data_IF_061040887080
#
_entry.id   IF_061040887080
#
_cell.length_a   1.000
_cell.length_b   1.000
_cell.length_c   1.000
_cell.angle_alpha   90.00
_cell.angle_beta   90.00
_cell.angle_gamma   90.00
#
_symmetry.space_group_name_H-M   'P 1'
#
loop_
_entity.id
_entity.type
_entity.pdbx_description
1 polymer ?
#
# COMPACT_ATOMS: atom_id res chain seq x y z
N UNK A 1 17.70 10.00 -1.73
CA UNK A 1 16.97 10.30 -2.88
C UNK A 1 15.58 10.20 -2.09
N UNK A 2 14.82 8.79 -1.26
CA UNK A 2 13.90 9.24 -0.57
C UNK A 2 13.65 10.01 0.66
N UNK A 3 14.94 10.10 1.13
CA UNK A 3 15.09 10.60 2.54
C UNK A 3 14.83 12.29 2.21
N UNK A 4 15.36 12.39 0.99
CA UNK A 4 16.22 14.12 0.67
C UNK A 4 14.50 15.04 0.10
N UNK A 5 13.23 13.79 0.11
CA UNK A 5 12.27 14.41 -0.91
C UNK A 5 11.62 15.27 0.42
N UNK A 6 10.76 16.59 -0.11
CA UNK A 6 9.77 17.52 0.99
C UNK A 6 9.04 16.24 1.42
N UNK A 7 8.82 16.77 2.90
CA UNK A 7 7.12 16.02 3.60
C UNK A 7 6.29 16.14 2.83
N UNK A 8 5.14 15.49 2.63
CA UNK A 8 4.19 15.38 1.83
C UNK A 8 2.92 14.78 3.22
N UNK A 9 3.33 14.91 4.52
CA UNK A 9 2.16 14.30 5.63
C UNK A 9 2.37 15.19 6.79
N UNK A 10 1.92 16.12 6.61
CA UNK A 10 2.82 17.08 7.91
C UNK A 10 4.18 16.94 8.07
N UNK A 11 5.30 16.42 8.83
CA UNK A 11 6.49 16.31 9.02
C UNK A 11 7.19 14.81 8.16
N UNK A 12 5.92 13.93 7.72
CA UNK A 12 5.78 13.02 7.16
C UNK A 12 6.30 12.82 5.76
N UNK A 13 7.32 12.28 5.23
CA UNK A 13 7.23 11.80 3.68
C UNK A 13 6.63 9.99 3.30
N UNK A 14 5.47 10.47 3.07
CA UNK A 14 4.77 9.02 2.75
C UNK A 14 4.45 8.02 1.26
N UNK A 15 5.15 7.21 1.33
CA UNK A 15 6.09 6.72 -0.07
C UNK A 15 5.19 5.56 -0.07
N UNK A 16 4.01 5.75 -0.95
CA UNK A 16 3.08 4.90 -1.78
C UNK A 16 3.94 3.48 -2.76
N UNK A 17 3.56 2.32 -2.35
CA UNK A 17 3.93 1.50 -3.07
C UNK A 17 2.69 0.46 -3.93
N UNK A 18 2.58 1.00 -4.87
CA UNK A 18 1.23 0.16 -5.75
C UNK A 18 1.56 -0.46 -6.32
N UNK A 19 0.19 -1.26 -6.78
CA UNK A 19 0.36 -2.95 -8.28
C UNK A 19 -0.80 -3.55 -7.61
N UNK A 20 -0.74 -4.59 -8.64
CA UNK A 20 -1.43 -5.51 -8.38
C UNK A 20 -1.13 -7.00 -7.06
N UNK A 21 -2.25 -7.29 -6.90
CA UNK A 21 -2.76 -8.45 -5.92
C UNK A 21 -1.58 -9.60 -6.34
N UNK A 22 -0.61 -10.18 -5.52
CA UNK A 22 0.51 -10.75 -5.81
C UNK A 22 1.93 -10.18 -6.75
N UNK A 23 1.60 -9.17 -6.62
CA UNK A 23 2.70 -8.32 -7.83
C UNK A 23 4.65 -8.74 -6.68
N UNK A 24 3.99 -8.53 -5.24
CA UNK A 24 5.41 -8.36 -4.55
C UNK A 24 5.75 -7.23 -3.83
N UNK A 25 4.46 -6.20 -3.85
CA UNK A 25 4.82 -4.95 -3.23
C UNK A 25 5.17 -5.26 -1.80
N UNK A 26 4.46 -5.98 -0.79
CA UNK A 26 5.07 -6.37 0.37
C UNK A 26 6.47 -7.04 0.91
N UNK A 27 6.94 -7.97 -0.31
CA UNK A 27 8.39 -8.50 0.09
C UNK A 27 9.01 -6.90 -0.17
N UNK A 28 8.67 -6.09 -1.59
CA UNK A 28 9.43 -5.08 -2.23
C UNK A 28 9.61 -3.85 -0.94
N UNK A 29 8.28 -3.78 -0.08
CA UNK A 29 8.06 -2.56 0.93
C UNK A 29 9.05 -3.41 1.90
N UNK A 30 8.92 -4.00 2.28
CA UNK A 30 10.14 -4.67 3.33
C UNK A 30 11.71 -4.52 3.20
N UNK A 31 11.97 -4.77 2.03
CA UNK A 31 13.21 -4.52 1.84
C UNK A 31 13.60 -2.92 1.56
N UNK A 32 12.58 -1.77 1.17
CA UNK A 32 12.61 -0.56 1.25
C UNK A 32 12.73 -0.19 2.54
N UNK A 33 12.00 -0.62 3.61
CA UNK A 33 11.98 -0.22 5.05
C UNK A 33 12.96 -0.51 5.27
N UNK A 34 13.78 -2.11 5.17
CA UNK A 34 15.51 -2.35 6.13
C UNK A 34 16.40 -1.03 5.40
N UNK A 35 16.12 -0.53 3.89
CA UNK A 35 16.85 0.02 3.76
C UNK A 35 16.93 1.83 3.93
N UNK A 36 16.06 1.72 4.71
CA UNK A 36 15.42 3.08 4.77
C UNK A 36 15.76 3.36 6.70
N UNK A 37 16.63 2.13 7.14
CA UNK A 37 16.81 1.73 8.44
C UNK A 37 15.72 1.71 9.56
N UNK A 38 14.85 1.01 8.79
CA UNK A 38 13.26 0.21 9.48
C UNK A 38 12.43 1.15 9.68
N UNK A 39 11.89 2.03 8.30
CA UNK A 39 10.80 2.59 8.31
C UNK A 39 9.66 2.11 8.25
N UNK A 40 8.40 2.24 9.12
CA UNK A 40 7.34 1.61 9.11
C UNK A 40 6.50 1.47 7.78
N UNK A 41 5.85 0.36 8.11
CA UNK A 41 4.78 0.26 6.92
C UNK A 41 3.44 -0.13 7.30
N UNK A 42 2.29 0.67 6.82
CA UNK A 42 1.46 0.53 6.61
C UNK A 42 0.98 -0.56 5.58
N UNK A 43 0.14 -1.44 5.94
CA UNK A 43 -0.69 -2.38 5.09
C UNK A 43 -1.82 -1.93 4.43
N UNK A 44 -2.12 -1.64 3.30
CA UNK A 44 -4.00 -1.09 3.23
C UNK A 44 -4.73 -2.31 3.45
N UNK A 45 -4.38 -3.28 3.00
CA UNK A 45 -4.79 -4.45 3.53
C UNK A 45 -5.32 -4.87 5.03
N UNK A 46 -4.20 -4.44 6.02
CA UNK A 46 -5.36 -4.15 7.15
C UNK A 46 -6.73 -3.52 7.45
N UNK A 47 -6.86 -2.34 6.24
CA UNK A 47 -7.98 -0.82 6.99
C UNK A 47 -8.91 -1.58 5.76
N UNK A 48 -8.82 -2.63 5.03
CA UNK A 48 -9.58 -3.45 3.82
C UNK A 48 -10.44 -4.41 5.19
N UNK A 49 -11.75 -4.60 4.07
CA UNK A 49 -12.33 -6.16 5.11
C UNK A 49 -12.93 -6.95 3.80
N UNK A 50 -13.79 -7.87 4.51
CA UNK A 50 -14.67 -8.63 3.66
C UNK A 50 -15.60 -8.28 2.79
N UNK A 51 -16.29 -6.59 3.50
CA UNK A 51 -17.45 -6.31 3.33
C UNK A 51 -16.88 -4.83 2.21
N UNK A 52 -15.25 -4.74 2.22
CA UNK A 52 -15.07 -3.53 1.49
C UNK A 52 -13.90 -3.41 1.47
N UNK A 53 -13.60 -3.97 0.46
CA UNK A 53 -11.78 -4.23 -0.08
C UNK A 53 -11.55 -3.16 -0.75
N UNK A 54 -12.14 -1.74 -1.00
CA UNK A 54 -11.53 -0.77 -1.20
C UNK A 54 -11.93 0.65 -0.94
N UNK A 55 -13.30 0.32 -0.05
CA UNK A 55 -14.19 1.61 0.69
C UNK A 55 -13.39 1.59 2.38
N UNK A 56 -11.84 2.39 2.61
CA UNK A 56 -11.25 2.25 3.63
C UNK A 56 -10.44 3.99 3.85
N UNK A 57 -11.10 4.37 2.68
CA UNK A 57 -9.93 6.09 3.00
C UNK A 57 -10.82 6.80 3.73
N UNK A 58 -11.75 6.85 4.36
CA UNK A 58 -12.35 7.17 5.63
C UNK A 58 -11.35 6.44 6.69
N UNK A 59 -10.99 5.38 6.66
CA UNK A 59 -10.49 4.82 8.42
C UNK A 59 -9.07 5.14 7.92
N UNK A 60 -8.45 5.41 6.65
CA UNK A 60 -7.18 5.61 6.61
C UNK A 60 -7.14 7.19 7.01
N UNK A 61 -7.70 8.23 6.47
CA UNK A 61 -7.98 9.96 6.60
C UNK A 61 -7.99 9.31 8.42
N UNK A 62 -9.06 9.04 9.25
CA UNK A 62 -9.45 9.44 10.45
C UNK A 62 -8.04 8.86 11.27
N UNK A 63 -8.01 7.23 11.11
CA UNK A 63 -6.91 6.59 11.60
C UNK A 63 -5.56 7.18 11.68
N UNK A 64 -4.94 7.39 10.16
CA UNK A 64 -3.88 7.43 9.82
C UNK A 64 -3.38 8.67 9.43
N UNK A 65 -3.52 9.20 8.22
CA UNK A 65 -3.50 10.30 7.85
C UNK A 65 -3.48 11.77 7.95
N UNK A 66 -4.50 12.05 9.39
CA UNK A 66 -4.49 12.99 10.28
C UNK A 66 -4.22 13.16 10.98
N UNK A 67 -3.79 11.70 11.71
CA UNK A 67 -2.62 11.88 13.41
C UNK A 67 -1.16 12.15 12.62
N UNK A 68 -1.25 11.65 11.50
CA UNK A 68 0.70 11.52 10.73
C UNK A 68 0.90 13.14 10.40
N UNK A 69 -0.22 13.74 9.80
CA UNK A 69 -0.31 15.17 9.43
C UNK A 69 0.01 16.29 10.20
N UNK A 70 -0.16 15.98 12.26
CA UNK A 70 0.13 16.56 12.91
C UNK A 70 1.19 16.32 13.60
N UNK A 71 2.03 14.82 13.48
CA UNK A 71 3.34 14.56 13.74
C UNK A 71 2.81 14.20 15.27
N UNK A 72 1.95 13.43 14.85
CA UNK A 72 1.32 12.30 16.66
C UNK A 72 1.24 11.17 15.64
N UNK A 73 1.33 10.05 16.87
CA UNK A 73 1.31 8.71 16.33
C UNK A 73 0.10 8.50 16.29
N UNK A 74 -0.40 7.61 14.90
CA UNK A 74 -1.33 7.18 14.15
C UNK A 74 -1.63 5.55 15.10
N UNK A 75 -3.25 5.54 15.64
CA UNK A 75 -3.12 4.38 15.51
C UNK A 75 -4.88 3.26 14.86
N UNK A 76 -4.51 2.63 14.47
CA UNK A 76 -5.28 1.78 13.53
C UNK A 76 -5.77 0.30 13.91
N UNK A 77 -7.22 0.29 13.59
CA UNK A 77 -7.60 -1.01 13.43
C UNK A 77 -7.46 -1.65 12.79
N UNK A 78 -6.55 -3.04 12.62
CA UNK A 78 -5.48 -4.01 11.76
C UNK A 78 -7.31 -4.88 11.32
N UNK A 79 -7.57 -4.97 10.64
CA UNK A 79 -9.09 -6.15 10.31
C UNK A 79 -7.82 -7.63 10.40
N UNK A 80 -8.74 -8.14 11.26
CA UNK A 80 -8.32 -9.63 11.02
C UNK A 80 -9.67 -10.77 10.07
N UNK A 81 -8.59 -10.61 8.98
CA UNK A 81 -9.29 -11.58 7.61
C UNK A 81 -9.37 -13.13 8.22
N UNK A 82 -8.82 -13.73 9.20
CA UNK A 82 -9.52 -15.11 9.79
C UNK A 82 -11.07 -15.35 10.63
N UNK A 83 -11.15 -13.90 11.64
CA UNK A 83 -12.24 -13.65 12.24
C UNK A 83 -13.13 -13.03 11.51
N UNK A 84 -12.77 -12.26 10.57
CA UNK A 84 -13.50 -11.25 9.55
C UNK A 84 -14.00 -9.99 10.26
N UNK A 85 -12.91 -9.75 11.07
CA UNK A 85 -13.28 -8.39 12.31
C UNK A 85 -12.53 -7.32 12.26
N UNK A 86 -12.89 -6.33 12.30
CA UNK A 86 -12.06 -5.16 13.23
C UNK A 86 -11.63 -5.74 14.41
N UNK A 87 -10.66 -5.31 15.74
CA UNK A 87 -10.78 -5.70 17.09
C UNK A 87 -11.30 -3.85 17.69
N UNK A 88 -12.64 -4.44 18.59
CA UNK A 88 -13.66 -4.20 19.31
C UNK A 88 -12.68 -3.28 20.24
N UNK A 89 -11.80 -3.50 21.04
CA UNK A 89 -10.86 -2.52 21.93
C UNK A 89 -10.06 -1.91 21.43
N UNK A 90 -9.62 -0.55 21.74
CA UNK A 90 -8.72 0.60 21.18
C UNK A 90 -7.37 -0.16 21.99
N UNK A 91 -7.06 -0.45 22.45
CA UNK A 91 -5.73 -1.23 22.90
C UNK A 91 -5.36 -2.18 22.28
N UNK A 92 -5.82 -2.73 21.50
CA UNK A 92 -5.57 -3.43 20.47
C UNK A 92 -5.42 -2.79 18.92
N UNK A 93 -5.32 -1.82 19.02
CA UNK A 93 -4.97 -1.02 17.39
C UNK A 93 -3.67 -0.58 17.55
N UNK A 94 -2.82 -0.56 16.30
CA UNK A 94 -1.61 -0.85 15.86
C UNK A 94 -1.24 0.40 15.94
N UNK A 95 -0.07 0.86 16.44
CA UNK A 95 0.40 1.93 16.60
C UNK A 95 1.45 2.23 15.28
N UNK A 96 1.36 3.33 15.01
CA UNK A 96 2.23 3.84 13.57
C UNK A 96 2.52 5.32 13.97
N UNK A 97 3.90 5.20 14.35
CA UNK A 97 4.91 6.49 14.78
C UNK A 97 5.03 7.69 13.64
N UNK A 98 5.22 8.84 13.65
CA UNK A 98 5.18 9.40 12.53
C UNK A 98 6.88 9.66 12.26
N UNK A 99 7.31 8.91 11.74
CA UNK A 99 8.90 8.51 11.47
C UNK A 99 9.18 9.86 9.86
N UNK A 100 10.32 9.92 9.72
CA UNK A 100 10.52 10.80 8.75
C UNK A 100 10.18 10.55 7.07
N UNK A 101 9.87 8.71 7.06
CA UNK A 101 9.40 8.35 6.23
C UNK A 101 8.46 7.10 6.47
N UNK A 102 7.04 6.60 5.96
CA UNK A 102 6.30 6.35 6.30
C UNK A 102 6.32 5.73 4.86
N UNK A 103 5.89 4.29 4.90
CA UNK A 103 5.88 3.61 3.31
C UNK A 103 4.30 3.12 3.61
N UNK A 104 3.44 3.41 2.62
CA UNK A 104 2.13 2.66 2.69
C UNK A 104 1.75 1.90 1.61
N UNK A 105 1.44 0.58 1.50
CA UNK A 105 1.79 -0.30 0.96
C UNK A 105 0.45 -1.42 0.51
N UNK A 106 0.11 -1.13 -0.84
CA UNK A 106 -1.50 -2.34 -0.88
C UNK A 106 -2.26 -2.09 -2.22
N UNK A 107 -3.03 -2.76 -2.75
CA UNK A 107 -3.91 -2.25 -4.13
C UNK A 107 -4.22 -0.84 -3.17
N UNK A 108 -4.23 0.20 -4.48
CA UNK A 108 -4.74 1.54 -4.15
C UNK A 108 -4.00 2.37 -3.08
N UNK A 109 -2.46 2.47 -2.85
CA UNK A 109 -1.61 2.93 -2.53
C UNK A 109 -1.52 4.60 -3.81
N UNK A 110 -1.54 3.73 -4.84
CA UNK A 110 -2.10 5.17 -5.26
C UNK A 110 -2.77 5.77 -5.90
N UNK A 111 -4.15 5.52 -5.64
CA UNK A 111 -5.29 6.02 -5.63
C UNK A 111 -5.42 7.80 -5.69
N UNK A 112 -5.91 8.16 -6.30
CA UNK A 112 -6.20 9.73 -6.68
C UNK A 112 -6.26 10.42 -5.05
N UNK A 113 -6.87 10.36 -4.13
CA UNK A 113 -7.45 10.55 -3.10
C UNK A 113 -6.18 11.02 -1.86
N UNK A 114 -5.22 9.75 -2.23
CA UNK A 114 -4.12 9.73 -1.31
C UNK A 114 -2.97 10.55 -2.30
N UNK A 115 -2.89 10.35 -3.49
CA UNK A 115 -1.84 11.03 -4.44
C UNK A 115 -1.50 12.76 -3.84
N UNK A 116 -2.38 13.58 -3.50
CA UNK A 116 -1.62 15.14 -2.93
C UNK A 116 -1.13 14.15 -1.23
N UNK A 117 -1.41 13.98 -1.02
CA UNK A 117 -0.62 13.21 0.42
C UNK A 117 0.53 12.64 0.10
N UNK A 118 1.26 11.99 -0.88
CA UNK A 118 2.62 11.25 -1.49
C UNK A 118 3.76 12.25 -1.41
N UNK A 119 4.40 11.81 -0.98
CA UNK A 119 6.00 12.20 -1.58
C UNK A 119 6.45 12.18 -2.57
N UNK A 120 6.47 10.56 -2.93
CA UNK A 120 6.28 9.97 -4.19
C UNK A 120 5.51 8.74 -3.93
N UNK A 121 5.20 7.92 -5.11
CA UNK A 121 4.39 6.54 -5.81
C UNK A 121 5.44 6.01 -7.03
N UNK A 122 5.57 4.31 -6.15
CA UNK A 122 5.91 3.62 -6.89
C UNK A 122 5.19 2.91 -7.12
N UNK A 123 5.45 2.00 -8.12
CA UNK A 123 4.44 0.89 -9.43
C UNK A 123 5.08 -0.48 -9.25
N UNK A 124 4.71 -1.63 -8.66
CA UNK A 124 5.16 -2.65 -9.06
C UNK A 124 4.97 -3.17 -10.38
N UNK A 125 5.86 -3.22 -11.21
CA UNK A 125 5.76 -3.95 -12.41
C UNK A 125 5.68 -4.98 -12.56
N UNK A 126 4.14 -5.80 -12.48
CA UNK A 126 3.97 -6.91 -12.91
C UNK A 126 2.80 -7.20 -13.51
N UNK A 127 2.83 -7.64 -15.08
CA UNK A 127 1.26 -8.16 -15.52
C UNK A 127 0.59 -8.73 -14.64
N UNK A 128 -0.85 -8.40 -14.82
CA UNK A 128 -1.96 -8.69 -13.70
C UNK A 128 -2.20 -9.92 -13.55
N UNK A 129 -2.19 -11.23 -14.81
CA UNK A 129 -2.63 -12.31 -14.69
C UNK A 129 -1.21 -13.07 -14.10
N UNK A 130 -0.16 -12.78 -13.73
CA UNK A 130 0.84 -13.41 -13.29
C UNK A 130 1.08 -13.04 -12.01
N UNK A 131 0.60 -11.65 -11.48
CA UNK A 131 0.82 -11.64 -9.95
C UNK A 131 -0.79 -12.59 -9.90
N UNK A 132 -1.79 -12.34 -10.18
CA UNK A 132 -2.92 -12.85 -9.76
C UNK A 132 -2.53 -14.78 -9.58
N UNK A 133 -1.83 -14.91 -10.72
CA UNK A 133 -1.56 -16.24 -10.40
C UNK A 133 -0.86 -16.91 -9.25
N UNK A 134 0.16 -16.06 -9.46
CA UNK A 134 1.12 -15.73 -8.31
C UNK A 134 0.33 -15.76 -6.78
N UNK A 135 -0.12 -14.90 -6.46
CA UNK A 135 -1.15 -14.69 -5.40
C UNK A 135 -2.38 -15.95 -5.23
N UNK A 136 -2.71 -16.31 -5.56
CA UNK A 136 -3.37 -17.82 -6.06
C UNK A 136 -2.89 -19.12 -5.87
N UNK A 137 -1.38 -18.78 -6.37
CA UNK A 137 -0.91 -20.74 -5.86
C UNK A 137 -0.18 -19.76 -4.56
N UNK A 138 0.24 -19.37 -4.11
CA UNK A 138 0.91 -18.77 -2.39
C UNK A 138 -0.86 -18.77 -1.76
N UNK A 139 -2.27 -18.67 -1.77
CA UNK A 139 -2.98 -18.82 -1.27
C UNK A 139 -3.94 -19.93 -1.13
N UNK A 140 -3.25 -20.79 -2.04
CA UNK A 140 -4.57 -22.30 -2.34
C UNK A 140 -5.95 -22.07 -2.61
N UNK A 141 -6.41 -23.29 -3.34
CA UNK A 141 -7.51 -23.50 -3.43
C UNK A 141 -8.79 -22.94 -2.60
N UNK A 142 -8.38 -23.27 -1.56
CA UNK A 142 -9.14 -22.76 -0.04
C UNK A 142 -9.75 -21.33 -0.52
N UNK A 143 -9.24 -20.25 -1.16
CA UNK A 143 -9.15 -19.17 -0.91
C UNK A 143 -9.85 -18.43 -2.71
N UNK A 144 -10.24 -19.61 -3.56
CA UNK A 144 -10.35 -19.68 -4.73
C UNK A 144 -11.84 -18.05 -5.19
N UNK A 145 -12.87 -18.59 -4.42
CA UNK A 145 -13.67 -17.24 -4.59
C UNK A 145 -13.53 -16.06 -4.04
N UNK A 146 -13.04 -16.01 -2.98
CA UNK A 146 -11.75 -15.09 -2.46
C UNK A 146 -11.60 -14.17 -3.73
N UNK A 147 -10.19 -15.27 -4.28
CA UNK A 147 -9.62 -14.35 -5.09
C UNK A 147 -10.57 -13.95 -6.86
N UNK A 148 -11.88 -14.37 -6.69
CA UNK A 148 -12.70 -14.10 -7.88
C UNK A 148 -13.49 -12.78 -7.66
N UNK A 149 -13.53 -12.54 -6.16
CA UNK A 149 -14.43 -11.24 -5.65
C UNK A 149 -13.27 -10.36 -5.67
N UNK A 150 -11.58 -10.61 -5.16
CA UNK A 150 -10.79 -9.62 -4.85
C UNK A 150 -10.44 -9.06 -6.66
N UNK A 151 -10.27 -9.76 -7.54
CA UNK A 151 -9.80 -9.60 -9.18
C UNK A 151 -10.81 -8.51 -9.46
N UNK A 152 -12.14 -9.32 -9.48
CA UNK A 152 -13.38 -8.32 -10.13
C UNK A 152 -13.08 -6.82 -9.49
N UNK A 153 -12.90 -6.97 -7.73
CA UNK A 153 -13.00 -5.21 -7.15
C UNK A 153 -11.30 -4.69 -7.99
N UNK A 154 -10.48 -5.20 -7.70
CA UNK A 154 -9.32 -4.70 -8.35
C UNK A 154 -9.15 -4.25 -9.64
N UNK A 155 -9.86 -4.99 -10.56
CA UNK A 155 -10.38 -4.62 -12.14
C UNK A 155 -10.87 -3.37 -12.21
N UNK A 156 -12.00 -3.10 -11.26
CA UNK A 156 -12.97 -2.11 -11.51
C UNK A 156 -11.91 -0.73 -10.97
N UNK A 157 -11.04 -1.08 -9.61
CA UNK A 157 -10.38 -0.06 -8.91
C UNK A 157 -9.46 0.54 -9.69
N UNK A 158 -8.84 -0.33 -10.86
CA UNK A 158 -8.19 0.72 -11.20
C UNK A 158 -8.48 0.80 -12.59
N UNK A 159 -9.59 0.16 -13.12
CA UNK A 159 -10.31 1.41 -14.43
C UNK A 159 -10.51 2.60 -14.01
N UNK A 160 -11.21 2.44 -12.47
CA UNK A 160 -11.56 4.11 -12.39
C UNK A 160 -10.51 4.36 -11.73
N UNK A 161 -9.51 4.54 -11.50
CA UNK A 161 -8.16 5.26 -10.59
C UNK A 161 -6.95 4.64 -10.84
N UNK A 162 -6.49 4.51 -12.25
CA UNK A 162 -5.19 4.15 -12.66
C UNK A 162 -3.95 4.59 -11.84
N UNK A 163 -3.40 3.99 -11.09
CA UNK A 163 -2.00 4.68 -10.69
C UNK A 163 -0.80 4.67 -11.20
N UNK A 164 -0.84 3.45 -12.16
CA UNK A 164 0.57 3.79 -12.95
C UNK A 164 0.51 4.57 -13.76
N UNK A 165 0.31 5.67 -14.42
CA UNK A 165 0.24 6.86 -14.65
C UNK A 165 0.64 8.23 -14.03
N UNK A 166 0.76 7.92 -12.64
CA UNK A 166 0.97 9.05 -11.42
C UNK A 166 2.37 8.34 -10.97
N UNK A 167 2.91 6.82 -10.89
CA UNK A 167 4.24 6.50 -10.89
C UNK A 167 4.95 7.58 -10.96
N UNK A 168 6.02 7.96 -9.84
CA UNK A 168 7.43 8.73 -10.15
C UNK A 168 8.58 7.50 -10.30
N UNK A 169 8.34 6.13 -9.80
CA UNK A 169 9.05 5.29 -10.40
C UNK A 169 8.23 3.86 -10.58
N UNK A 170 8.85 3.25 -11.40
CA UNK A 170 8.43 1.81 -11.82
C UNK A 170 9.30 0.48 -11.17
N UNK A 171 8.66 -0.27 -10.74
CA UNK A 171 9.33 -1.39 -9.93
C UNK A 171 9.47 -2.91 -10.15
N UNK A 172 10.56 -3.76 -11.07
CA UNK A 172 9.87 -4.81 -11.38
C UNK A 172 11.27 -5.64 -10.32
N UNK A 173 10.34 -6.78 -10.46
CA UNK A 173 11.31 -7.93 -9.59
C UNK A 173 11.86 -8.41 -10.77
N UNK A 174 13.52 -8.47 -10.60
CA UNK A 174 14.74 -9.56 -11.41
C UNK A 174 15.17 -10.77 -10.54
N UNK A 175 15.62 -11.35 -11.11
CA UNK A 175 16.35 -12.70 -10.42
C UNK A 175 17.52 -12.27 -8.99
N UNK A 176 17.80 -11.17 -9.44
CA UNK A 176 18.98 -10.96 -8.40
C UNK A 176 18.56 -9.13 -7.32
N UNK A 177 17.12 -9.36 -7.53
CA UNK A 177 16.48 -8.16 -6.81
C UNK A 177 15.79 -7.16 -7.04
N UNK A 178 15.52 -6.15 -6.97
CA UNK A 178 14.54 -4.85 -7.63
C UNK A 178 14.96 -4.28 -8.32
N UNK A 179 14.22 -3.86 -9.09
CA UNK A 179 15.00 -3.02 -10.42
C UNK A 179 14.17 -1.43 -10.43
N UNK A 180 14.26 -0.21 -10.02
CA UNK A 180 13.86 0.75 -10.01
C UNK A 180 14.40 1.61 -10.49
N UNK A 181 13.35 1.90 -12.22
CA UNK A 181 13.48 2.97 -13.33
C UNK A 181 11.96 3.89 -12.65
N UNK A 182 12.46 5.33 -13.70
CA UNK A 182 11.76 6.55 -13.84
C UNK A 182 10.16 5.73 -14.14
N UNK A 183 9.19 6.33 -13.54
CA UNK A 183 7.79 6.05 -14.18
C UNK A 183 7.55 7.04 -14.84
N UNK A 184 5.90 7.11 -15.41
CA UNK A 184 5.53 7.90 -16.05
C UNK A 184 5.76 9.88 -15.08
N UNK A 185 5.49 9.32 -14.15
CA UNK A 185 5.64 10.39 -13.23
C UNK A 185 7.01 11.47 -13.17
N UNK A 186 7.93 10.51 -13.23
CA UNK A 186 8.98 10.39 -12.91
C UNK A 186 10.12 12.14 -13.02
N UNK A 187 9.49 12.95 -13.36
CA UNK A 187 10.39 14.26 -14.08
C UNK A 187 9.58 15.33 -14.16
N UNK A 188 8.21 15.37 -13.11
CA UNK A 188 6.96 16.09 -12.91
C UNK A 188 7.57 17.08 -11.94
#
# INVERSE_FOLDING_TARGET
>A
MLRDLPPSCGPVRLVGVDGHAGSGKTTFAGRLSAALGGAPVLHLDDLASHDAFFDWTGRLTEQVLTPLSQGRTAHYAAYDWTRAAFPADADAWTPLPPEPVVLVEGVGAGRRSLRPRLACLMWMDMAPQDAWRRGRMRDGEALADFWDAWMRSEKAHFAEDPSYSSANYVVRQGELGFEVREGPAGGR
#
